data_IF_649238171019
#
_entry.id   IF_649238171019
#
_cell.length_a   1.000
_cell.length_b   1.000
_cell.length_c   1.000
_cell.angle_alpha   90.00
_cell.angle_beta   90.00
_cell.angle_gamma   90.00
#
_symmetry.space_group_name_H-M   'P 1'
#
loop_
_entity.id
_entity.type
_entity.pdbx_description
1 polymer ?
#
# COMPACT_ATOMS: atom_id res chain seq x y z
N UNK A 1 -3.25 14.36 18.97
CA UNK A 1 -2.90 13.66 17.58
C UNK A 1 -1.72 13.55 16.61
N UNK A 2 -0.63 12.62 17.23
CA UNK A 2 0.77 12.43 17.00
C UNK A 2 1.21 11.48 16.25
N UNK A 3 0.57 9.98 16.68
CA UNK A 3 1.01 9.10 16.11
C UNK A 3 0.68 8.66 14.52
N UNK A 4 0.23 9.74 13.66
CA UNK A 4 -0.41 9.26 12.22
C UNK A 4 0.81 9.82 11.40
N UNK A 5 2.18 10.70 11.97
CA UNK A 5 3.32 11.15 11.60
C UNK A 5 4.08 10.25 11.77
N UNK A 6 4.88 9.40 10.64
CA UNK A 6 6.03 8.84 10.17
C UNK A 6 7.25 9.13 11.03
N UNK A 7 7.59 8.69 11.95
CA UNK A 7 8.98 9.28 12.37
C UNK A 7 10.55 8.62 11.75
N UNK A 8 10.22 7.91 10.74
CA UNK A 8 10.68 8.17 9.32
C UNK A 8 9.66 8.36 7.90
N UNK A 9 10.12 9.07 7.07
CA UNK A 9 9.39 9.16 5.63
C UNK A 9 10.08 8.05 4.75
N UNK A 10 10.77 6.72 5.20
CA UNK A 10 11.33 5.90 4.63
C UNK A 10 10.10 4.92 4.34
N UNK A 11 10.03 4.48 2.98
CA UNK A 11 9.27 2.87 3.60
C UNK A 11 7.45 3.45 3.38
N UNK A 12 7.72 4.51 3.35
CA UNK A 12 5.74 4.90 2.81
C UNK A 12 4.93 4.26 1.94
N UNK A 13 4.14 3.47 2.06
CA UNK A 13 3.44 3.03 1.15
C UNK A 13 1.78 3.77 0.49
N UNK A 14 1.55 3.40 -0.44
CA UNK A 14 0.31 3.79 -0.80
C UNK A 14 -0.90 3.48 -0.78
N UNK A 15 -2.14 3.01 -0.71
CA UNK A 15 -3.20 1.82 -1.00
C UNK A 15 -3.90 1.96 -2.08
N UNK A 16 -3.63 1.00 -3.08
CA UNK A 16 -4.07 1.20 -4.13
C UNK A 16 -5.68 1.77 -4.66
N UNK A 17 -6.25 1.19 -3.62
CA UNK A 17 -7.62 1.02 -3.88
C UNK A 17 -8.01 2.78 -3.24
N UNK A 18 -7.80 3.33 -2.48
CA UNK A 18 -8.12 4.84 -1.32
C UNK A 18 -6.97 5.91 -1.77
N UNK A 19 -6.05 5.40 -2.13
CA UNK A 19 -4.16 6.12 -1.91
C UNK A 19 -3.90 6.89 -0.62
N UNK A 20 -4.77 6.18 0.31
CA UNK A 20 -4.01 6.13 1.71
C UNK A 20 -2.49 5.99 1.99
N UNK A 21 -1.70 7.31 2.81
CA UNK A 21 -0.41 7.04 3.10
C UNK A 21 -0.15 6.63 4.55
N UNK A 22 0.80 5.31 4.61
CA UNK A 22 1.21 4.71 5.82
C UNK A 22 2.26 4.23 5.62
N UNK A 23 2.85 4.04 6.57
CA UNK A 23 4.44 3.13 6.61
C UNK A 23 4.30 1.51 6.54
N UNK A 24 4.76 1.24 5.79
CA UNK A 24 4.71 -0.79 5.62
C UNK A 24 3.97 -1.50 6.97
N UNK A 25 4.69 -0.99 8.05
CA UNK A 25 4.22 -1.22 10.04
C UNK A 25 2.95 -0.77 10.24
N UNK A 26 2.46 0.38 9.50
CA UNK A 26 1.42 0.56 9.88
C UNK A 26 0.26 -0.22 9.49
N UNK A 27 -0.03 -0.16 8.29
CA UNK A 27 -0.79 -0.74 7.22
C UNK A 27 -0.47 -2.81 7.37
N UNK A 28 0.35 -2.81 8.36
CA UNK A 28 0.50 -4.37 8.48
C UNK A 28 -0.21 -4.86 10.39
N UNK A 29 0.10 -3.66 10.77
CA UNK A 29 -0.71 -3.96 12.56
C UNK A 29 -2.17 -3.42 12.09
N UNK A 30 -2.26 -2.18 11.81
CA UNK A 30 -3.47 -1.57 11.93
C UNK A 30 -4.57 -1.87 10.37
N UNK A 31 -3.90 -1.91 9.37
CA UNK A 31 -4.39 -2.11 8.01
C UNK A 31 -4.73 -0.92 7.30
N UNK A 32 -6.22 -0.83 6.66
CA UNK A 32 -5.72 0.50 5.48
C UNK A 32 -7.46 0.79 6.32
N UNK A 33 -7.21 2.36 6.99
CA UNK A 33 -8.69 2.71 7.34
C UNK A 33 -9.62 2.68 6.63
N UNK A 34 -9.67 2.79 5.64
CA UNK A 34 -11.12 2.62 4.13
C UNK A 34 -11.15 1.49 3.78
N UNK A 35 -10.08 0.39 3.62
CA UNK A 35 -10.29 -0.75 2.95
C UNK A 35 -10.24 -2.20 3.34
N UNK A 36 -10.27 -2.15 4.92
CA UNK A 36 -9.36 -2.91 6.02
C UNK A 36 -10.57 -4.00 5.70
N UNK A 37 -11.70 -3.92 5.70
CA UNK A 37 -13.08 -4.74 5.92
C UNK A 37 -13.29 -5.09 3.81
N UNK A 38 -12.53 -5.12 3.52
CA UNK A 38 -12.48 -5.36 1.82
C UNK A 38 -11.11 -6.43 1.54
N UNK A 39 -9.42 -5.42 2.32
CA UNK A 39 -8.99 -6.35 1.89
C UNK A 39 -8.20 -6.96 2.77
N UNK A 40 -8.61 -7.06 3.97
CA UNK A 40 -8.28 -7.89 5.15
C UNK A 40 -6.72 -8.11 5.13
N UNK A 41 -5.96 -7.24 5.18
CA UNK A 41 -4.53 -6.74 5.16
C UNK A 41 -3.82 -6.83 6.30
N UNK A 42 -4.78 -6.59 7.53
CA UNK A 42 -4.26 -6.50 8.86
C UNK A 42 -3.98 -7.93 9.40
N UNK A 43 -2.20 -8.15 9.79
CA UNK A 43 -1.31 -8.94 9.99
C UNK A 43 -1.14 -9.91 8.75
N UNK A 44 -1.01 -9.47 7.93
CA UNK A 44 -1.07 -10.18 6.48
C UNK A 44 -0.04 -8.95 5.75
N UNK A 45 1.41 -8.93 5.51
CA UNK A 45 2.63 -8.48 5.11
C UNK A 45 2.52 -8.85 3.60
N UNK A 46 1.59 -9.95 2.93
CA UNK A 46 1.85 -10.41 1.61
C UNK A 46 0.88 -9.58 0.90
N UNK A 47 -0.49 -9.71 1.68
CA UNK A 47 -1.68 -8.89 0.81
C UNK A 47 -1.68 -6.99 1.14
N UNK A 48 -0.39 -7.12 2.66
CA UNK A 48 -0.25 -5.54 2.26
C UNK A 48 0.71 -5.29 1.23
N UNK A 49 1.50 -5.85 0.70
CA UNK A 49 2.32 -6.26 0.11
C UNK A 49 1.58 -5.93 -1.80
N UNK A 50 0.90 -6.56 -1.62
CA UNK A 50 0.11 -6.51 -3.15
C UNK A 50 -0.61 -5.01 -3.39
N UNK A 51 -1.71 -4.90 -2.09
CA UNK A 51 -2.57 -3.94 -2.35
C UNK A 51 -2.10 -2.19 -2.12
N UNK A 52 -0.78 -2.33 -1.92
CA UNK A 52 -0.07 -1.37 -1.73
C UNK A 52 1.37 -0.51 -2.35
N UNK A 53 1.64 0.17 -3.13
CA UNK A 53 2.88 0.96 -4.18
C UNK A 53 3.45 1.50 -3.04
N UNK A 54 4.76 1.27 -2.97
CA UNK A 54 5.74 1.94 -2.33
C UNK A 54 6.07 3.64 -3.05
N UNK A 55 6.00 4.91 -2.36
CA UNK A 55 6.43 6.31 -2.81
C UNK A 55 7.71 5.65 -3.12
N UNK A 56 8.36 5.94 -4.61
CA UNK A 56 9.30 5.75 -5.01
C UNK A 56 9.28 4.77 -6.11
N UNK A 57 8.27 3.87 -6.34
CA UNK A 57 8.09 3.39 -7.69
C UNK A 57 7.47 4.64 -8.75
N UNK A 58 8.39 5.21 -9.94
CA UNK A 58 7.83 5.61 -11.04
C UNK A 58 7.24 4.57 -11.77
N UNK A 59 6.59 4.81 -12.65
CA UNK A 59 5.93 4.38 -13.56
C UNK A 59 6.63 3.32 -14.52
N UNK A 60 8.52 3.56 -14.64
CA UNK A 60 9.41 2.83 -15.00
C UNK A 60 10.17 1.63 -14.49
N UNK A 61 9.67 1.34 -13.17
CA UNK A 61 10.45 0.69 -12.34
C UNK A 61 9.46 -0.21 -11.37
N UNK A 62 8.33 -0.84 -11.89
CA UNK A 62 7.40 -2.13 -11.00
C UNK A 62 8.27 -3.41 -11.96
N UNK A 63 8.79 -4.32 -11.51
CA UNK A 63 8.67 -5.22 -11.94
C UNK A 63 7.29 -6.05 -12.49
N UNK A 64 7.49 -6.85 -13.41
CA UNK A 64 6.43 -7.16 -14.51
C UNK A 64 4.88 -7.89 -13.89
N UNK A 65 4.45 -7.67 -12.22
CA UNK A 65 3.54 -8.42 -11.98
C UNK A 65 2.21 -6.74 -11.75
N UNK A 66 2.58 -5.66 -12.02
CA UNK A 66 1.13 -4.76 -12.42
C UNK A 66 1.06 -4.24 -13.38
N UNK A 67 1.17 -5.14 -14.49
CA UNK A 67 0.34 -4.49 -16.20
C UNK A 67 -0.21 -6.01 -16.41
N UNK A 68 -2.10 -6.34 -15.69
CA UNK A 68 -3.16 -6.81 -16.03
C UNK A 68 -4.35 -6.31 -15.93
N UNK A 69 -4.41 -5.29 -15.79
CA UNK A 69 -5.72 -4.51 -15.39
C UNK A 69 -6.03 -3.40 -16.10
N UNK A 70 -5.59 -3.49 -17.38
CA UNK A 70 -5.96 -2.17 -18.28
C UNK A 70 -5.64 -2.78 -19.81
N UNK A 71 -6.31 -2.75 -20.85
CA UNK A 71 -6.31 -2.96 -22.15
C UNK A 71 -6.11 -4.31 -23.05
N UNK A 72 -7.16 -4.77 -22.59
CA UNK A 72 -7.08 -5.91 -23.76
C UNK A 72 -8.75 -5.35 -24.05
N UNK A 73 -8.46 -4.50 -25.28
CA UNK A 73 -10.02 -4.98 -26.76
C UNK A 73 -9.42 -6.59 -27.29
#
# INVERSE_FOLDING_TARGET
SIESIPRDLRNLRACLLCSMIKTLDQFEQDGCDNCERFLGMKGDEEKVSECTRREGCTPFRCPAHCRRISSRN
#
